data_IF_118887079615
#
_entry.id   IF_118887079615
#
_cell.length_a   1.000
_cell.length_b   1.000
_cell.length_c   1.000
_cell.angle_alpha   90.00
_cell.angle_beta   90.00
_cell.angle_gamma   90.00
#
_symmetry.space_group_name_H-M   'P 1'
#
loop_
_entity.id
_entity.type
_entity.pdbx_description
1 polymer ?
2 polymer ?
3 non-polymer ?
4 water ?
#
# COMPACT_ATOMS: atom_id res chain seq x y z
N UNK A 1 -7.56 -7.69 -3.47
CA UNK A 1 -7.66 -8.47 -2.24
C UNK A 1 -8.41 -7.72 -1.16
N UNK A 2 -8.63 -8.38 -0.02
CA UNK A 2 -9.44 -7.83 1.05
C UNK A 2 -9.00 -6.41 1.39
N UNK A 3 -7.73 -6.24 1.78
CA UNK A 3 -7.16 -4.91 2.00
C UNK A 3 -6.13 -4.65 0.91
N UNK A 4 -6.40 -3.68 0.05
CA UNK A 4 -5.40 -3.18 -0.88
C UNK A 4 -4.58 -2.11 -0.18
N UNK A 5 -3.27 -2.25 -0.19
CA UNK A 5 -2.37 -1.26 0.41
C UNK A 5 -1.82 -0.38 -0.69
N UNK A 6 -2.16 0.90 -0.66
CA UNK A 6 -1.72 1.85 -1.67
C UNK A 6 -0.90 2.96 -1.04
N UNK A 7 0.05 3.49 -1.82
CA UNK A 7 0.82 4.66 -1.45
C UNK A 7 0.45 5.78 -2.41
N UNK A 8 -0.20 6.81 -1.87
CA UNK A 8 -0.76 7.90 -2.66
C UNK A 8 -0.10 9.20 -2.22
N UNK A 9 0.20 10.06 -3.18
CA UNK A 9 0.93 11.30 -2.93
C UNK A 9 0.12 12.46 -3.45
N UNK A 10 -0.34 13.30 -2.53
CA UNK A 10 -1.19 14.44 -2.85
C UNK A 10 -0.30 15.66 -3.06
N UNK A 11 -0.48 16.34 -4.19
CA UNK A 11 0.22 17.60 -4.46
C UNK A 11 -0.61 18.73 -3.84
N UNK A 12 -0.11 19.29 -2.74
CA UNK A 12 -0.91 20.19 -1.94
C UNK A 12 -1.35 21.42 -2.73
N UNK A 13 -2.49 21.97 -2.33
CA UNK A 13 -3.05 23.20 -2.88
C UNK A 13 -3.18 24.25 -1.81
N UNK A 14 -3.20 25.51 -2.25
CA UNK A 14 -3.42 26.60 -1.33
C UNK A 14 -4.75 26.45 -0.59
N UNK A 15 -5.71 25.72 -1.18
CA UNK A 15 -6.92 25.36 -0.49
C UNK A 15 -6.82 24.10 0.32
N UNK A 16 -5.68 23.43 0.28
CA UNK A 16 -5.47 22.23 1.07
C UNK A 16 -5.35 20.97 0.26
N UNK A 17 -5.81 19.86 0.83
CA UNK A 17 -5.67 18.56 0.19
C UNK A 17 -6.95 18.05 -0.45
N UNK A 18 -8.09 18.66 -0.15
CA UNK A 18 -9.34 18.22 -0.73
C UNK A 18 -9.86 16.92 -0.15
N UNK A 19 -9.70 16.72 1.16
CA UNK A 19 -10.24 15.55 1.85
C UNK A 19 -10.77 15.99 3.21
N UNK A 20 -11.66 15.18 3.75
CA UNK A 20 -12.04 15.25 5.16
C UNK A 20 -11.66 13.93 5.80
N UNK A 21 -11.18 13.99 7.05
CA UNK A 21 -10.82 12.79 7.79
C UNK A 21 -11.74 12.64 8.98
N UNK A 22 -12.02 11.39 9.36
CA UNK A 22 -12.83 11.07 10.51
C UNK A 22 -12.06 10.08 11.39
N UNK A 23 -12.47 9.98 12.64
CA UNK A 23 -11.90 9.00 13.54
C UNK A 23 -10.80 9.55 14.42
N UNK A 24 -10.14 8.63 15.10
CA UNK A 24 -9.06 8.97 16.02
C UNK A 24 -9.29 8.37 17.39
N UNK A 25 -8.17 8.12 18.09
CA UNK A 25 -8.24 7.56 19.43
C UNK A 25 -9.11 8.43 20.32
N UNK A 26 -10.11 7.81 20.95
CA UNK A 26 -11.00 8.50 21.86
C UNK A 26 -12.23 9.10 21.21
N UNK A 27 -12.32 9.09 19.89
CA UNK A 27 -13.47 9.62 19.19
C UNK A 27 -14.31 8.48 18.62
N UNK A 28 -15.51 8.81 18.17
CA UNK A 28 -16.44 7.81 17.68
C UNK A 28 -15.88 7.16 16.42
N UNK A 29 -15.80 5.82 16.37
CA UNK A 29 -15.18 5.17 15.21
C UNK A 29 -15.90 5.49 13.90
N UNK A 30 -15.10 5.61 12.83
CA UNK A 30 -15.66 5.72 11.49
C UNK A 30 -16.41 4.45 11.11
N UNK A 31 -15.90 3.29 11.55
CA UNK A 31 -16.52 2.02 11.23
C UNK A 31 -16.18 1.00 12.31
N UNK A 32 -17.13 0.12 12.58
CA UNK A 32 -16.92 -0.91 13.59
C UNK A 32 -16.47 -0.31 14.90
N UNK A 33 -15.44 -0.92 15.49
CA UNK A 33 -14.80 -0.40 16.70
C UNK A 33 -13.40 0.14 16.41
N UNK A 34 -13.12 0.47 15.16
CA UNK A 34 -11.80 0.88 14.71
C UNK A 34 -11.62 2.39 14.96
N UNK A 35 -10.70 2.74 15.84
CA UNK A 35 -10.43 4.12 16.16
C UNK A 35 -9.45 4.78 15.20
N UNK A 36 -9.15 4.14 14.07
CA UNK A 36 -8.19 4.68 13.14
C UNK A 36 -8.69 5.92 12.43
N UNK A 37 -7.81 6.48 11.60
CA UNK A 37 -8.10 7.67 10.81
C UNK A 37 -8.57 7.22 9.44
N UNK A 38 -9.72 7.72 9.00
CA UNK A 38 -10.29 7.32 7.73
C UNK A 38 -10.64 8.53 6.89
N UNK A 39 -10.57 8.36 5.57
CA UNK A 39 -11.04 9.38 4.63
C UNK A 39 -12.56 9.31 4.60
N UNK A 40 -13.21 10.40 5.01
CA UNK A 40 -14.66 10.46 5.01
C UNK A 40 -15.24 11.23 3.84
N UNK A 41 -14.42 12.04 3.16
CA UNK A 41 -14.88 12.83 2.02
C UNK A 41 -13.68 13.12 1.13
N UNK A 42 -13.92 13.10 -0.18
CA UNK A 42 -12.91 13.46 -1.16
C UNK A 42 -13.52 14.50 -2.10
N UNK A 43 -12.92 15.67 -2.16
CA UNK A 43 -13.42 16.73 -3.03
C UNK A 43 -13.25 16.31 -4.49
N UNK A 44 -14.35 16.35 -5.24
CA UNK A 44 -14.28 16.01 -6.65
C UNK A 44 -13.30 16.93 -7.36
N UNK A 45 -12.44 16.34 -8.17
CA UNK A 45 -11.45 17.07 -8.95
C UNK A 45 -10.50 17.89 -8.08
N UNK A 46 -10.36 17.51 -6.81
CA UNK A 46 -9.40 18.14 -5.93
C UNK A 46 -8.08 17.40 -5.91
N UNK A 47 -7.13 17.87 -5.10
CA UNK A 47 -5.80 17.23 -5.10
C UNK A 47 -5.82 15.77 -4.70
N UNK A 48 -6.57 15.41 -3.66
CA UNK A 48 -6.60 14.02 -3.22
C UNK A 48 -7.27 13.13 -4.27
N UNK A 49 -8.34 13.64 -4.91
CA UNK A 49 -8.96 12.90 -6.01
C UNK A 49 -7.96 12.64 -7.12
N UNK A 50 -7.23 13.67 -7.54
CA UNK A 50 -6.23 13.47 -8.59
C UNK A 50 -5.17 12.46 -8.16
N UNK A 51 -4.88 12.36 -6.86
CA UNK A 51 -3.91 11.40 -6.36
C UNK A 51 -4.46 10.00 -6.20
N UNK A 52 -5.77 9.82 -6.34
CA UNK A 52 -6.37 8.50 -6.25
C UNK A 52 -6.92 8.13 -4.89
N UNK A 53 -7.06 9.09 -3.98
CA UNK A 53 -7.60 8.83 -2.65
C UNK A 53 -9.11 8.63 -2.76
N UNK A 54 -9.66 7.75 -1.93
CA UNK A 54 -11.09 7.47 -1.97
C UNK A 54 -11.69 7.43 -0.57
N UNK A 55 -12.98 7.75 -0.51
CA UNK A 55 -13.73 7.64 0.73
C UNK A 55 -13.61 6.23 1.27
N UNK A 56 -13.39 6.13 2.58
CA UNK A 56 -13.25 4.84 3.22
C UNK A 56 -11.81 4.36 3.38
N UNK A 57 -10.86 4.98 2.70
CA UNK A 57 -9.46 4.61 2.86
C UNK A 57 -9.05 4.83 4.31
N UNK A 58 -8.32 3.86 4.85
CA UNK A 58 -7.78 3.94 6.20
C UNK A 58 -6.35 4.47 6.13
N UNK A 59 -6.09 5.59 6.79
CA UNK A 59 -4.77 6.20 6.76
C UNK A 59 -3.88 5.51 7.79
N UNK A 60 -2.78 4.93 7.32
CA UNK A 60 -1.84 4.27 8.20
C UNK A 60 -0.60 5.12 8.49
N UNK A 61 -0.16 5.93 7.54
CA UNK A 61 1.12 6.60 7.60
C UNK A 61 1.03 7.86 6.77
N UNK A 62 1.60 8.95 7.28
CA UNK A 62 1.64 10.22 6.59
C UNK A 62 3.09 10.71 6.60
N UNK A 63 3.65 10.91 5.41
CA UNK A 63 5.03 11.37 5.27
C UNK A 63 5.98 10.53 6.13
N UNK A 64 5.80 9.22 6.07
CA UNK A 64 6.71 8.29 6.69
C UNK A 64 6.54 8.10 8.18
N UNK A 65 5.50 8.70 8.78
CA UNK A 65 5.27 8.57 10.21
C UNK A 65 3.92 7.87 10.42
N UNK A 66 3.93 6.82 11.21
CA UNK A 66 2.70 6.07 11.49
C UNK A 66 1.73 6.94 12.29
N UNK A 67 0.44 6.76 12.01
CA UNK A 67 -0.63 7.38 12.78
C UNK A 67 -1.22 6.43 13.80
N UNK A 68 -0.53 5.32 14.09
CA UNK A 68 -1.01 4.34 15.05
C UNK A 68 -1.25 5.01 16.40
N UNK A 69 -2.47 4.88 16.89
CA UNK A 69 -2.85 5.47 18.16
C UNK A 69 -3.12 6.96 18.11
N UNK A 70 -3.15 7.56 16.93
CA UNK A 70 -3.28 9.01 16.83
C UNK A 70 -4.69 9.46 17.22
N UNK A 71 -4.75 10.52 18.02
CA UNK A 71 -6.00 11.24 18.22
C UNK A 71 -6.33 12.04 16.96
N UNK A 72 -7.60 12.40 16.82
CA UNK A 72 -8.04 13.13 15.64
C UNK A 72 -7.18 14.36 15.41
N UNK A 73 -6.90 15.12 16.47
CA UNK A 73 -6.16 16.37 16.31
C UNK A 73 -4.75 16.13 15.79
N UNK A 74 -4.12 15.01 16.17
CA UNK A 74 -2.79 14.73 15.64
C UNK A 74 -2.84 14.51 14.13
N UNK A 75 -3.83 13.73 13.66
CA UNK A 75 -3.98 13.50 12.23
C UNK A 75 -4.23 14.80 11.49
N UNK A 76 -5.07 15.67 12.05
CA UNK A 76 -5.33 16.97 11.43
C UNK A 76 -4.04 17.76 11.32
N UNK A 77 -3.28 17.82 12.42
CA UNK A 77 -2.01 18.55 12.41
C UNK A 77 -1.04 17.96 11.40
N UNK A 78 -1.00 16.62 11.30
CA UNK A 78 -0.08 15.99 10.36
C UNK A 78 -0.40 16.33 8.92
N UNK A 79 -1.66 16.61 8.62
CA UNK A 79 -2.09 16.91 7.26
C UNK A 79 -2.15 18.40 6.96
N UNK A 80 -1.89 19.25 7.96
CA UNK A 80 -1.90 20.69 7.78
C UNK A 80 -0.48 21.28 7.85
N UNK A 81 0.52 20.49 7.47
CA UNK A 81 1.89 20.94 7.47
C UNK A 81 2.25 21.76 6.24
N UNK A 82 3.52 22.12 6.16
CA UNK A 82 3.99 23.05 5.16
C UNK A 82 4.43 22.39 3.85
N UNK A 83 4.53 21.06 3.82
CA UNK A 83 5.07 20.40 2.64
C UNK A 83 4.15 20.51 1.44
N UNK A 84 4.75 20.70 0.27
CA UNK A 84 3.99 20.80 -0.96
C UNK A 84 3.45 19.46 -1.43
N UNK A 85 3.84 18.36 -0.78
CA UNK A 85 3.35 17.03 -1.12
C UNK A 85 3.10 16.26 0.16
N UNK A 86 2.06 15.45 0.16
CA UNK A 86 1.69 14.62 1.30
C UNK A 86 1.64 13.17 0.81
N UNK A 87 2.59 12.37 1.24
CA UNK A 87 2.59 10.94 0.96
C UNK A 87 1.80 10.23 2.06
N UNK A 88 0.86 9.38 1.67
CA UNK A 88 0.10 8.59 2.63
C UNK A 88 0.01 7.15 2.16
N UNK A 89 0.19 6.23 3.09
CA UNK A 89 -0.06 4.81 2.88
C UNK A 89 -1.43 4.48 3.46
N UNK A 90 -2.29 3.87 2.66
CA UNK A 90 -3.66 3.61 3.07
C UNK A 90 -4.00 2.15 2.83
N UNK A 91 -4.96 1.65 3.60
CA UNK A 91 -5.57 0.35 3.34
C UNK A 91 -6.97 0.59 2.82
N UNK A 92 -7.31 -0.08 1.73
CA UNK A 92 -8.59 0.09 1.04
C UNK A 92 -9.28 -1.25 0.96
N UNK A 93 -10.47 -1.34 1.56
CA UNK A 93 -11.21 -2.59 1.56
C UNK A 93 -11.94 -2.73 0.23
N UNK A 94 -11.61 -3.78 -0.51
CA UNK A 94 -12.22 -4.04 -1.81
C UNK A 94 -13.35 -5.05 -1.67
N UNK B 1 4.97 -32.57 -9.13
CA UNK B 1 5.05 -31.22 -8.59
C UNK B 1 6.51 -30.80 -8.44
N UNK B 2 7.01 -30.04 -9.42
CA UNK B 2 8.38 -29.57 -9.38
C UNK B 2 8.48 -28.30 -8.54
N UNK B 3 9.61 -28.15 -7.85
CA UNK B 3 9.92 -26.92 -7.14
C UNK B 3 11.21 -26.35 -7.73
N UNK B 4 11.11 -25.18 -8.35
CA UNK B 4 12.25 -24.59 -9.03
C UNK B 4 12.49 -23.17 -8.56
N UNK B 5 13.75 -22.84 -8.40
CA UNK B 5 14.19 -21.50 -8.07
C UNK B 5 14.67 -20.84 -9.35
N UNK B 6 14.09 -19.69 -9.66
CA UNK B 6 14.42 -18.98 -10.88
C UNK B 6 14.86 -17.55 -10.55
N UNK B 7 15.71 -17.01 -11.42
CA UNK B 7 16.05 -15.59 -11.37
C UNK B 7 15.55 -14.92 -12.64
N UNK B 8 14.68 -13.93 -12.48
CA UNK B 8 14.05 -13.21 -13.58
C UNK B 8 14.43 -11.74 -13.48
N UNK B 9 14.50 -11.08 -14.63
CA UNK B 9 14.83 -9.65 -14.67
C UNK B 9 13.74 -8.91 -15.44
N UNK B 10 13.11 -7.95 -14.79
CA UNK B 10 12.03 -7.17 -15.37
C UNK B 10 12.59 -5.80 -15.74
N UNK B 11 12.26 -5.33 -16.93
CA UNK B 11 12.70 -4.03 -17.41
C UNK B 11 11.51 -3.09 -17.52
N UNK B 12 11.68 -1.88 -16.98
CA UNK B 12 10.66 -0.85 -17.07
C UNK B 12 11.33 0.47 -17.42
N UNK B 13 10.80 1.16 -18.43
CA UNK B 13 11.13 2.58 -18.58
C UNK B 13 10.63 3.35 -17.36
N UNK B 14 9.42 3.00 -16.91
CA UNK B 14 8.73 3.68 -15.82
C UNK B 14 7.43 2.91 -15.58
N UNK B 15 6.62 3.37 -14.64
CA UNK B 15 5.38 2.69 -14.35
C UNK B 15 5.62 1.41 -13.56
N UNK B 16 4.60 0.56 -13.57
CA UNK B 16 4.62 -0.64 -12.76
C UNK B 16 5.31 -1.80 -13.44
N UNK B 17 5.59 -2.84 -12.64
CA UNK B 17 6.09 -4.10 -13.14
C UNK B 17 4.98 -4.96 -13.74
N UNK B 18 3.72 -4.54 -13.59
CA UNK B 18 2.63 -5.31 -14.13
C UNK B 18 2.27 -6.52 -13.30
N UNK B 19 2.34 -6.40 -11.98
CA UNK B 19 2.01 -7.48 -11.07
C UNK B 19 1.34 -6.87 -9.84
N UNK B 20 0.64 -7.73 -9.10
CA UNK B 20 0.25 -7.45 -7.73
C UNK B 20 0.95 -8.44 -6.84
N UNK B 21 1.37 -8.00 -5.65
CA UNK B 21 1.98 -8.88 -4.67
C UNK B 21 1.06 -8.96 -3.45
N UNK B 22 1.02 -10.14 -2.83
CA UNK B 22 0.27 -10.38 -1.62
C UNK B 22 1.20 -10.96 -0.56
N UNK B 23 0.79 -10.85 0.69
CA UNK B 23 1.54 -11.42 1.80
C UNK B 23 2.39 -10.40 2.52
N UNK B 24 3.17 -10.92 3.47
CA UNK B 24 4.06 -10.11 4.27
C UNK B 24 3.98 -10.51 5.74
N UNK B 25 5.08 -10.29 6.46
CA UNK B 25 5.14 -10.69 7.86
C UNK B 25 4.00 -10.04 8.64
N UNK B 26 3.30 -10.85 9.42
CA UNK B 26 2.21 -10.35 10.24
C UNK B 26 0.89 -10.20 9.52
N UNK B 27 0.84 -10.43 8.22
CA UNK B 27 -0.39 -10.34 7.45
C UNK B 27 -0.93 -11.75 7.17
N UNK B 28 -2.13 -11.79 6.60
CA UNK B 28 -2.77 -13.06 6.28
C UNK B 28 -2.01 -13.74 5.14
N UNK B 29 -1.54 -14.97 5.32
CA UNK B 29 -0.73 -15.60 4.27
C UNK B 29 -1.47 -15.75 2.96
N UNK B 30 -0.70 -15.63 1.86
CA UNK B 30 -1.23 -15.91 0.53
C UNK B 30 -1.68 -17.36 0.41
N UNK B 31 -1.01 -18.27 1.11
CA UNK B 31 -1.40 -19.67 1.15
C UNK B 31 -0.74 -20.33 2.35
N UNK B 32 -1.41 -21.34 2.88
CA UNK B 32 -0.88 -22.06 4.03
C UNK B 32 -0.55 -21.10 5.16
N UNK B 33 0.59 -21.34 5.81
CA UNK B 33 1.07 -20.50 6.89
C UNK B 33 2.27 -19.65 6.47
N UNK B 34 2.55 -19.54 5.18
CA UNK B 34 3.71 -18.84 4.68
C UNK B 34 3.40 -17.35 4.61
N UNK B 35 4.06 -16.56 5.47
CA UNK B 35 3.86 -15.12 5.48
C UNK B 35 4.69 -14.40 4.42
N UNK B 36 5.27 -15.13 3.48
CA UNK B 36 6.13 -14.54 2.49
C UNK B 36 5.39 -13.71 1.46
N UNK B 37 6.16 -13.22 0.49
CA UNK B 37 5.66 -12.36 -0.57
C UNK B 37 5.39 -13.21 -1.80
N UNK B 38 4.20 -13.07 -2.37
CA UNK B 38 3.79 -13.88 -3.52
C UNK B 38 3.20 -13.01 -4.61
N UNK B 39 3.40 -13.44 -5.85
CA UNK B 39 2.76 -12.80 -7.00
C UNK B 39 1.32 -13.28 -7.05
N UNK B 40 0.37 -12.36 -6.85
CA UNK B 40 -1.04 -12.72 -6.84
C UNK B 40 -1.73 -12.44 -8.18
N UNK B 41 -1.13 -11.63 -9.05
CA UNK B 41 -1.75 -11.26 -10.31
C UNK B 41 -0.64 -10.79 -11.25
N UNK B 42 -0.77 -11.15 -12.53
CA UNK B 42 0.17 -10.72 -13.55
C UNK B 42 -0.63 -10.10 -14.68
N UNK B 43 -0.31 -8.85 -15.02
CA UNK B 43 -0.89 -8.22 -16.19
C UNK B 43 -0.30 -8.88 -17.44
N UNK B 44 -1.15 -9.47 -18.26
CA UNK B 44 -0.65 -10.12 -19.45
C UNK B 44 0.05 -9.08 -20.33
N UNK B 45 1.17 -9.48 -20.89
CA UNK B 45 1.97 -8.64 -21.76
C UNK B 45 2.43 -7.39 -21.04
N UNK B 46 2.49 -7.41 -19.72
CA UNK B 46 3.18 -6.39 -18.96
C UNK B 46 4.65 -6.74 -18.83
N UNK B 47 5.44 -5.87 -18.20
CA UNK B 47 6.88 -6.17 -18.08
C UNK B 47 7.17 -7.49 -17.36
N UNK B 48 6.44 -7.79 -16.29
CA UNK B 48 6.70 -9.00 -15.53
C UNK B 48 6.32 -10.24 -16.35
N UNK B 49 5.17 -10.20 -17.04
CA UNK B 49 4.80 -11.30 -17.93
C UNK B 49 5.87 -11.51 -18.99
N UNK B 50 6.35 -10.43 -19.59
CA UNK B 50 7.43 -10.53 -20.58
C UNK B 50 8.63 -11.27 -20.00
N UNK B 51 8.95 -11.01 -18.74
CA UNK B 51 10.10 -11.61 -18.09
C UNK B 51 9.84 -13.04 -17.60
N UNK B 52 8.62 -13.53 -17.72
CA UNK B 52 8.31 -14.89 -17.34
C UNK B 52 7.83 -15.08 -15.93
N UNK B 53 7.39 -14.02 -15.26
CA UNK B 53 6.82 -14.14 -13.93
C UNK B 53 5.44 -14.79 -14.04
N UNK B 54 5.11 -15.62 -13.05
CA UNK B 54 3.84 -16.32 -13.05
C UNK B 54 3.11 -16.10 -11.73
N UNK B 55 1.78 -16.12 -11.80
CA UNK B 55 0.97 -16.06 -10.59
C UNK B 55 1.37 -17.22 -9.69
N UNK B 56 1.49 -16.93 -8.40
CA UNK B 56 1.87 -17.93 -7.43
C UNK B 56 3.36 -17.99 -7.13
N UNK B 57 4.19 -17.33 -7.93
CA UNK B 57 5.61 -17.27 -7.64
C UNK B 57 5.84 -16.63 -6.27
N UNK B 58 6.75 -17.21 -5.49
CA UNK B 58 7.15 -16.63 -4.23
C UNK B 58 8.40 -15.77 -4.47
N UNK B 59 8.34 -14.50 -4.06
CA UNK B 59 9.41 -13.55 -4.30
C UNK B 59 10.42 -13.65 -3.16
N UNK B 60 11.62 -14.14 -3.46
CA UNK B 60 12.62 -14.38 -2.44
C UNK B 60 13.61 -13.23 -2.31
N UNK B 61 14.01 -12.63 -3.43
CA UNK B 61 14.96 -11.53 -3.38
C UNK B 61 14.60 -10.51 -4.46
N UNK B 62 14.95 -9.25 -4.20
CA UNK B 62 14.81 -8.17 -5.17
C UNK B 62 16.16 -7.47 -5.28
N UNK B 63 16.76 -7.51 -6.48
CA UNK B 63 18.09 -6.97 -6.71
C UNK B 63 19.07 -7.48 -5.66
N UNK B 64 18.98 -8.77 -5.35
CA UNK B 64 19.92 -9.40 -4.46
C UNK B 64 19.66 -9.21 -2.99
N UNK B 65 18.56 -8.58 -2.61
CA UNK B 65 18.23 -8.33 -1.21
C UNK B 65 17.06 -9.23 -0.84
N UNK B 66 17.26 -10.05 0.19
CA UNK B 66 16.26 -11.03 0.58
C UNK B 66 15.05 -10.36 1.19
N UNK B 67 13.87 -10.89 0.88
CA UNK B 67 12.62 -10.37 1.41
C UNK B 67 12.13 -11.14 2.63
N UNK B 68 12.86 -12.18 3.07
CA UNK B 68 12.42 -12.93 4.23
C UNK B 68 12.29 -12.00 5.42
N UNK B 69 11.17 -12.11 6.13
CA UNK B 69 10.88 -11.24 7.24
C UNK B 69 10.43 -9.84 6.85
N UNK B 70 10.07 -9.62 5.60
CA UNK B 70 9.57 -8.31 5.20
C UNK B 70 8.08 -8.21 5.48
N UNK B 71 7.66 -7.08 6.06
CA UNK B 71 6.26 -6.73 6.06
C UNK B 71 5.85 -6.36 4.63
N UNK B 72 4.54 -6.39 4.39
CA UNK B 72 4.04 -6.18 3.04
C UNK B 72 4.59 -4.88 2.45
N UNK B 73 4.49 -3.77 3.19
CA UNK B 73 4.92 -2.49 2.67
C UNK B 73 6.43 -2.46 2.44
N UNK B 74 7.20 -3.24 3.18
CA UNK B 74 8.64 -3.29 2.96
C UNK B 74 8.96 -3.97 1.63
N UNK B 75 8.20 -5.00 1.27
CA UNK B 75 8.35 -5.61 -0.05
C UNK B 75 7.96 -4.64 -1.15
N UNK B 76 6.86 -3.91 -0.97
CA UNK B 76 6.46 -2.90 -1.94
C UNK B 76 7.57 -1.88 -2.11
N UNK B 77 8.13 -1.39 -1.00
CA UNK B 77 9.19 -0.40 -1.06
C UNK B 77 10.43 -0.94 -1.75
N UNK B 78 10.78 -2.21 -1.49
CA UNK B 78 11.93 -2.81 -2.16
C UNK B 78 11.74 -2.82 -3.66
N UNK B 79 10.53 -3.14 -4.13
CA UNK B 79 10.26 -3.15 -5.57
C UNK B 79 10.17 -1.74 -6.13
N UNK B 80 9.74 -0.77 -5.32
CA UNK B 80 9.59 0.60 -5.83
C UNK B 80 10.94 1.22 -6.12
N UNK B 81 11.94 0.96 -5.28
CA UNK B 81 13.24 1.59 -5.47
C UNK B 81 14.22 0.73 -6.22
N UNK B 82 13.72 -0.28 -6.92
CA UNK B 82 14.58 -1.24 -7.59
C UNK B 82 15.05 -0.78 -8.97
N UNK B 83 14.77 0.46 -9.36
CA UNK B 83 15.27 0.98 -10.61
C UNK B 83 14.53 0.44 -11.83
N UNK B 84 15.16 0.65 -12.98
CA UNK B 84 14.56 0.27 -14.25
C UNK B 84 14.82 -1.18 -14.63
N UNK B 85 15.77 -1.84 -13.98
CA UNK B 85 16.02 -3.26 -14.17
C UNK B 85 15.86 -3.93 -12.82
N UNK B 86 14.81 -4.73 -12.65
CA UNK B 86 14.45 -5.33 -11.38
C UNK B 86 14.72 -6.82 -11.47
N UNK B 87 15.75 -7.28 -10.77
CA UNK B 87 16.09 -8.71 -10.73
C UNK B 87 15.39 -9.35 -9.55
N UNK B 88 14.68 -10.44 -9.82
CA UNK B 88 13.90 -11.12 -8.80
C UNK B 88 14.23 -12.61 -8.80
N UNK B 89 14.60 -13.12 -7.63
CA UNK B 89 14.73 -14.55 -7.41
C UNK B 89 13.41 -15.06 -6.88
N UNK B 90 12.82 -16.05 -7.55
CA UNK B 90 11.51 -16.55 -7.17
C UNK B 90 11.57 -18.05 -6.96
N UNK B 91 10.60 -18.54 -6.18
CA UNK B 91 10.38 -19.96 -6.00
C UNK B 91 9.07 -20.32 -6.67
N UNK B 92 9.10 -21.31 -7.55
CA UNK B 92 7.94 -21.69 -8.34
C UNK B 92 7.63 -23.17 -8.13
N UNK B 93 6.35 -23.46 -7.96
CA UNK B 93 5.85 -24.82 -7.89
C UNK B 93 5.00 -25.08 -9.12
N UNK B 94 5.31 -26.16 -9.84
CA UNK B 94 4.51 -26.56 -10.98
C UNK B 94 3.88 -27.93 -10.70
N UNK C 1 -4.10 -9.17 11.81
CA UNK C 1 -3.52 -9.45 10.51
C UNK C 1 -4.55 -9.53 9.41
N UNK C 2 -4.31 -8.79 8.32
CA UNK C 2 -5.21 -8.75 7.18
C UNK C 2 -4.50 -9.30 5.94
N UNK C 3 -5.30 -9.60 4.92
CA UNK C 3 -4.76 -10.02 3.63
C UNK C 3 -4.49 -8.78 2.79
N UNK C 4 -3.22 -8.59 2.44
CA UNK C 4 -2.77 -7.34 1.83
C UNK C 4 -2.31 -7.59 0.40
N UNK C 5 -2.74 -6.73 -0.51
CA UNK C 5 -2.37 -6.81 -1.92
C UNK C 5 -1.99 -5.41 -2.39
N UNK C 6 -0.96 -5.33 -3.23
CA UNK C 6 -0.56 -4.06 -3.81
C UNK C 6 -0.16 -4.28 -5.26
N UNK C 7 -0.64 -3.39 -6.15
CA UNK C 7 -0.21 -3.41 -7.54
C UNK C 7 1.11 -2.66 -7.65
N UNK C 8 2.11 -3.32 -8.23
CA UNK C 8 3.45 -2.74 -8.30
C UNK C 8 4.04 -2.85 -9.70
N UNK D 1 -18.74 10.01 23.51
CA UNK D 1 -17.77 10.46 22.51
C UNK D 1 -18.41 11.28 21.42
N UNK D 2 -17.62 11.66 20.42
CA UNK D 2 -18.10 12.47 19.32
C UNK D 2 -17.50 12.00 18.01
N UNK D 3 -18.29 12.07 16.94
CA UNK D 3 -17.86 11.67 15.61
C UNK D 3 -17.28 12.90 14.93
N UNK D 4 -15.95 12.99 14.91
CA UNK D 4 -15.27 14.19 14.45
C UNK D 4 -14.91 14.04 12.97
N UNK D 5 -15.17 15.10 12.20
CA UNK D 5 -14.75 15.20 10.81
C UNK D 5 -14.08 16.55 10.63
N UNK D 6 -12.97 16.57 9.91
CA UNK D 6 -12.24 17.82 9.67
C UNK D 6 -11.79 17.87 8.21
N UNK D 7 -12.08 18.99 7.56
CA UNK D 7 -11.67 19.23 6.18
C UNK D 7 -10.28 19.85 6.16
N UNK D 8 -9.49 19.36 5.22
CA UNK D 8 -8.03 19.29 5.34
C UNK D 8 -7.52 19.41 3.91
#
# INVERSE_FOLDING_TARGET
IEEEELTLTILRQTGGLGISIAGGKGSTPYKGDDEGIFISRVSEEGPAARAGVRVGDKLLEVNGVALQGAEHHEAVEALRGAGTAVQMRVWRER
IEEEELTLTILRQTGGLGISIAGGKGSTPYKGDDEGIFISRVSEEGPAARAGVRVGDKLLEVNGVALQGAEHHEAVEALRGAGTAVQMRVWRER
GSYLVTSV
GSYLVTSV
#
